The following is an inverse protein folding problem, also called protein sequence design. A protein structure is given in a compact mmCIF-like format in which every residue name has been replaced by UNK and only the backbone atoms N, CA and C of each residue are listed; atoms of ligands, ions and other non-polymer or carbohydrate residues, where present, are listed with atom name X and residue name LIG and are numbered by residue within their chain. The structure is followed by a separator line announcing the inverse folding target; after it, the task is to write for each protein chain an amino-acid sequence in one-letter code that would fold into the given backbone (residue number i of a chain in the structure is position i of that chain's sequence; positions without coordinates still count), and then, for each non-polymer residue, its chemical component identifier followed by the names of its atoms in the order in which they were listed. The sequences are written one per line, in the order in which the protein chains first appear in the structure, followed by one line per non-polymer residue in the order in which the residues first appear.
data_IF_617579984807
#
_entry.id   IF_617579984807
#
_cell.length_a   1.000
_cell.length_b   1.000
_cell.length_c   1.000
_cell.angle_alpha   90.00
_cell.angle_beta   90.00
_cell.angle_gamma   90.00
#
_symmetry.space_group_name_H-M   'P 1'
#
loop_
_entity.id
_entity.type
_entity.pdbx_description
1 polymer ?
#
# COMPACT_ATOMS: atom_id res chain seq x y z
N UNK A 1 -3.74 7.34 16.18
CA UNK A 1 -3.12 6.99 15.04
C UNK A 1 -2.44 8.37 14.96
N UNK A 2 -1.58 8.59 14.01
CA UNK A 2 -1.41 10.20 13.87
C UNK A 2 -2.08 10.84 12.56
N UNK A 3 -2.19 12.16 12.59
CA UNK A 3 -3.47 12.69 11.80
C UNK A 3 -2.54 12.93 10.23
N UNK A 4 -3.06 12.56 9.11
CA UNK A 4 -2.15 12.76 8.14
C UNK A 4 -2.57 14.20 7.82
N UNK A 5 -1.30 15.16 7.16
CA UNK A 5 -1.44 16.38 7.10
C UNK A 5 -0.71 17.02 5.76
N UNK A 6 -0.45 17.81 4.98
CA UNK A 6 0.26 18.10 4.36
C UNK A 6 0.54 16.59 2.99
N UNK A 7 1.91 16.54 2.60
CA UNK A 7 1.80 15.61 1.49
C UNK A 7 2.15 14.00 1.98
N UNK A 8 1.24 13.45 1.37
CA UNK A 8 0.81 12.11 1.65
C UNK A 8 1.90 10.82 1.09
N UNK A 9 2.97 10.41 2.04
CA UNK A 9 3.99 9.19 0.94
C UNK A 9 2.98 7.78 1.35
N UNK A 10 2.75 7.14 0.11
CA UNK A 10 2.09 6.05 0.15
C UNK A 10 3.06 4.88 -0.02
N UNK A 11 2.82 3.88 0.54
CA UNK A 11 3.57 2.50 0.54
C UNK A 11 2.16 1.69 0.03
N UNK A 12 2.63 1.12 -0.17
CA UNK A 12 1.33 -0.34 -1.49
C UNK A 12 2.44 -1.67 -0.91
N UNK A 13 1.43 -2.85 -0.36
CA UNK A 13 1.78 -3.93 -0.46
C UNK A 13 0.80 -4.79 -1.57
N UNK A 14 1.83 -5.32 -2.02
CA UNK A 14 0.86 -6.69 -3.19
C UNK A 14 1.33 -8.26 -3.10
N UNK A 15 0.41 -8.76 -3.59
CA UNK A 15 0.99 -10.14 -4.03
C UNK A 15 0.71 -10.69 -5.12
N UNK A 16 0.17 -9.70 -6.21
CA UNK A 16 -0.14 -10.60 -7.74
C UNK A 16 -0.16 -9.16 -9.37
N UNK A 17 -1.40 -9.41 -9.65
CA UNK A 17 -1.34 -8.60 -10.95
C UNK A 17 -1.04 -6.96 -10.55
N UNK A 18 -1.38 -6.41 -9.52
CA UNK A 18 -0.93 -5.03 -9.52
C UNK A 18 -2.37 -4.10 -10.14
N UNK A 19 -3.68 -4.84 -10.86
CA UNK A 19 -4.20 -3.65 -11.12
C UNK A 19 -4.40 -3.12 -10.23
N UNK A 20 -4.68 -3.15 -8.66
CA UNK A 20 -5.21 -2.15 -7.90
C UNK A 20 -4.24 -0.84 -7.69
N UNK A 21 -2.63 -1.27 -8.00
CA UNK A 21 -1.71 -0.69 -8.18
C UNK A 21 -1.69 -0.01 -8.62
N UNK A 22 -1.83 -0.07 -10.14
CA UNK A 22 -2.04 0.50 -11.52
C UNK A 22 -3.00 1.57 -11.41
N UNK A 23 -3.83 1.31 -11.22
CA UNK A 23 -5.03 2.73 -10.94
C UNK A 23 -4.06 3.79 -9.78
N UNK A 24 -4.07 2.70 -8.58
CA UNK A 24 -3.48 4.11 -7.40
C UNK A 24 -2.85 5.20 -8.41
N UNK A 25 -1.37 4.44 -8.71
CA UNK A 25 -0.10 4.94 -9.67
C UNK A 25 -1.29 6.35 -10.33
N UNK A 26 -1.90 5.87 -11.33
CA UNK A 26 -2.79 6.83 -11.88
C UNK A 26 -3.51 7.80 -11.38
N UNK A 27 -3.81 7.52 -10.22
CA UNK A 27 -4.61 8.70 -9.99
C UNK A 27 -3.79 9.26 -9.05
N UNK A 28 -3.00 8.65 -7.97
CA UNK A 28 -1.87 9.64 -8.16
C UNK A 28 -0.75 10.73 -8.53
N UNK A 29 -0.97 10.27 -9.87
CA UNK A 29 -0.24 11.41 -11.19
C UNK A 29 -1.39 12.81 -11.07
N UNK A 30 -2.17 12.72 -10.61
CA UNK A 30 -3.75 14.05 -10.85
C UNK A 30 -3.39 15.15 -10.43
N UNK A 31 -3.58 16.24 -10.96
CA UNK A 31 -2.63 17.66 -10.18
C UNK A 31 -3.06 18.28 -9.36
N UNK A 32 -4.07 17.23 -8.72
CA UNK A 32 -5.14 17.79 -7.47
C UNK A 32 -4.48 17.23 -6.09
N UNK A 33 -4.23 16.05 -6.25
CA UNK A 33 -3.59 14.88 -5.37
C UNK A 33 -2.41 15.32 -4.22
N UNK A 34 -2.64 15.26 -3.25
CA UNK A 34 -1.48 15.82 -2.54
C UNK A 34 -0.72 14.57 -1.85
N UNK A 35 -0.76 13.29 -2.21
CA UNK A 35 -0.48 12.09 -1.71
C UNK A 35 0.13 11.60 -3.19
N UNK A 36 1.20 10.74 -3.12
CA UNK A 36 2.63 9.80 -3.99
C UNK A 36 2.91 8.43 -3.66
N UNK A 37 2.76 7.69 -3.86
CA UNK A 37 3.33 6.15 -3.84
C UNK A 37 4.73 6.45 -3.98
N UNK A 38 5.61 5.93 -3.03
CA UNK A 38 6.99 6.38 -2.37
C UNK A 38 7.69 4.76 -2.54
N UNK A 39 6.40 3.48 -2.27
CA UNK A 39 7.32 2.68 -1.68
C UNK A 39 6.19 1.52 -2.56
N UNK A 40 6.54 0.58 -2.76
CA UNK A 40 5.67 -0.93 -3.54
C UNK A 40 6.61 -2.03 -2.66
N UNK A 41 5.84 -2.94 -2.04
CA UNK A 41 6.56 -4.07 -1.10
C UNK A 41 5.49 -5.65 -1.85
N UNK A 42 6.24 -6.57 -2.54
CA UNK A 42 5.42 -7.74 -3.04
C UNK A 42 6.14 -8.42 -1.81
N UNK A 43 5.17 -9.91 -1.50
CA UNK A 43 5.49 -10.53 -1.08
C UNK A 43 5.86 -11.96 -1.77
N UNK A 44 5.82 -12.00 -3.43
CA UNK A 44 5.90 -12.41 -4.08
C UNK A 44 6.50 -12.03 -5.68
N UNK A 45 8.04 -11.95 -5.70
CA UNK A 45 9.20 -11.47 -6.54
C UNK A 45 8.57 -11.69 -8.37
N UNK A 46 7.71 -12.36 -8.66
CA UNK A 46 7.16 -13.01 -9.84
C UNK A 46 5.67 -11.66 -9.68
N UNK A 47 5.26 -11.23 -9.04
CA UNK A 47 4.57 -10.53 -8.69
C UNK A 47 3.92 -9.01 -10.56
N UNK A 48 2.93 -9.40 -11.17
CA UNK A 48 3.42 -8.23 -12.18
C UNK A 48 3.25 -6.85 -11.57
N UNK A 49 2.63 -6.35 -10.22
CA UNK A 49 2.72 -5.35 -10.18
C UNK A 49 4.01 -4.07 -10.04
N UNK A 50 5.02 -5.26 -9.85
CA UNK A 50 6.33 -4.72 -9.52
C UNK A 50 7.00 -4.30 -10.91
N UNK A 51 6.53 -4.32 -11.43
CA UNK A 51 6.39 -4.19 -13.43
C UNK A 51 6.45 -2.60 -13.28
N UNK A 52 4.99 -2.52 -12.89
CA UNK A 52 4.56 -1.20 -12.53
C UNK A 52 5.07 -0.07 -11.87
N UNK A 53 5.33 -0.73 -10.80
CA UNK A 53 6.47 0.10 -9.65
C UNK A 53 7.78 0.67 -10.47
N UNK A 54 8.46 -0.06 -10.88
CA UNK A 54 9.79 -0.10 -11.72
C UNK A 54 9.19 0.95 -12.99
N UNK A 55 8.34 1.41 -13.93
CA UNK A 55 8.27 1.93 -15.15
C UNK A 55 7.96 3.00 -14.52
N UNK A 56 7.37 3.22 -13.04
CA UNK A 56 6.99 4.56 -12.91
C UNK A 56 7.98 5.25 -11.92
N UNK A 57 9.41 4.22 -11.81
CA UNK A 57 10.18 4.95 -10.97
C UNK A 57 10.19 4.60 -9.53
N UNK A 58 9.35 4.01 -8.91
CA UNK A 58 8.66 3.74 -7.34
C UNK A 58 9.77 2.88 -6.96
N UNK A 59 10.16 3.17 -5.93
CA UNK A 59 11.13 1.86 -5.05
C UNK A 59 10.29 0.84 -5.29
N UNK A 60 10.96 0.34 -4.90
CA UNK A 60 9.82 -1.53 -4.24
C UNK A 60 10.90 -2.65 -4.66
N UNK A 61 10.19 -3.55 -3.77
CA UNK A 61 11.10 -4.82 -3.42
C UNK A 61 10.00 -5.98 -3.43
N UNK A 62 10.67 -6.64 -3.40
CA UNK A 62 10.06 -8.42 -3.32
C UNK A 62 10.24 -8.90 -2.15
N UNK A 63 10.25 -9.55 -1.13
CA UNK A 63 10.75 -9.53 0.37
C UNK A 63 9.69 -11.40 0.32
N UNK A 64 9.83 -12.69 0.00
CA UNK A 64 9.65 -13.90 0.04
C UNK A 64 10.19 -14.15 1.14
N UNK A 65 9.61 -14.21 2.45
CA UNK A 65 10.19 -14.25 3.38
C UNK A 65 8.80 -15.11 4.48
N UNK A 66 9.16 -16.03 5.39
CA UNK A 66 7.94 -15.83 6.58
C UNK A 66 7.51 -14.97 7.09
N UNK A 67 5.95 -14.67 8.10
CA UNK A 67 4.96 -13.68 8.01
C UNK A 67 6.45 -12.77 8.73
N UNK A 68 6.92 -13.32 9.82
CA UNK A 68 7.40 -12.37 10.83
C UNK A 68 8.48 -12.04 10.51
N UNK A 69 9.38 -12.43 9.14
CA UNK A 69 10.34 -11.92 8.73
C UNK A 69 10.06 -10.83 7.41
N UNK A 70 8.84 -10.94 6.80
CA UNK A 70 8.40 -10.11 5.69
C UNK A 70 8.19 -8.81 6.78
N UNK A 71 7.09 -9.21 7.85
CA UNK A 71 6.80 -7.43 8.57
C UNK A 71 7.84 -6.88 8.53
N UNK A 72 8.97 -7.73 9.84
CA UNK A 72 10.17 -7.13 10.12
C UNK A 72 10.82 -5.89 9.25
N UNK A 73 11.09 -6.79 7.74
CA UNK A 73 11.63 -5.81 6.65
C UNK A 73 10.51 -4.80 6.58
N UNK A 74 9.41 -5.18 6.18
CA UNK A 74 8.33 -4.22 5.12
C UNK A 74 8.48 -3.02 6.19
N UNK A 75 7.93 -3.24 7.42
CA UNK A 75 8.37 -2.32 8.53
C UNK A 75 9.35 -1.11 8.85
N UNK A 76 11.10 -1.85 8.16
CA UNK A 76 12.27 -0.98 8.19
C UNK A 76 11.69 -0.49 6.91
N UNK A 77 11.37 -1.24 5.74
CA UNK A 77 11.47 -0.24 4.53
C UNK A 77 10.59 0.96 4.26
N UNK A 78 9.05 0.98 5.25
CA UNK A 78 8.33 1.73 5.73
C UNK A 78 8.59 3.08 6.13
N UNK A 79 9.19 2.86 7.56
CA UNK A 79 10.00 3.80 7.97
C UNK A 79 11.18 5.06 7.28
N UNK A 80 11.95 4.01 6.55
CA UNK A 80 13.00 4.37 5.54
C UNK A 80 12.54 5.50 4.72
N UNK A 81 11.54 5.44 4.08
CA UNK A 81 10.77 5.82 2.71
C UNK A 81 9.72 7.20 3.56
N UNK A 82 9.58 6.95 4.96
CA UNK A 82 8.73 7.95 5.52
C UNK A 82 7.06 7.50 5.26
N UNK A 83 6.98 6.64 5.02
CA UNK A 83 5.32 5.99 4.34
C UNK A 83 4.35 6.68 5.89
N UNK A 84 3.52 7.02 5.84
CA UNK A 84 2.51 7.09 6.44
C UNK A 84 0.92 6.98 6.06
N UNK A 85 1.06 6.39 4.91
CA UNK A 85 -0.21 5.83 4.69
C UNK A 85 0.18 4.16 4.43
N UNK A 86 -0.44 3.39 4.49
CA UNK A 86 0.16 1.79 3.89
C UNK A 86 -1.33 1.84 3.41
N UNK A 87 -1.29 1.29 1.60
CA UNK A 87 -2.43 0.45 0.89
C UNK A 87 -1.97 -0.92 0.93
N UNK A 88 -3.29 -1.86 1.16
CA UNK A 88 -2.99 -3.37 0.91
C UNK A 88 -3.70 -3.67 -0.60
N UNK A 89 -3.18 -3.57 -1.66
CA UNK A 89 -4.11 -3.37 -3.03
C UNK A 89 -3.89 -5.36 -3.15
N UNK A 90 -4.72 -6.05 -3.20
CA UNK A 90 -4.52 -7.00 -3.51
C UNK A 90 -3.37 -8.13 -2.81
N UNK A 91 -3.22 -7.15 -1.75
CA UNK A 91 -2.07 -8.37 -0.36
C UNK A 91 -2.88 -9.37 -0.42
N UNK A 92 -2.17 -10.76 -0.20
CA UNK A 92 -2.62 -11.39 0.01
C UNK A 92 -2.24 -12.61 1.26
N UNK A 93 -2.00 -11.64 2.03
CA UNK A 93 -1.49 -12.55 3.33
C UNK A 93 -2.03 -11.12 4.51
N UNK A 94 -2.18 -12.13 5.93
CA UNK A 94 -2.95 -11.09 7.07
C UNK A 94 -1.94 -10.68 8.00
N UNK A 95 -1.41 -9.19 8.04
CA UNK A 95 -0.78 -8.80 8.68
C UNK A 95 -1.13 -9.06 10.01
N UNK A 96 0.02 -9.23 10.88
CA UNK A 96 -0.27 -9.93 12.25
C UNK A 96 -0.65 -8.55 13.45
N UNK A 97 -1.42 -8.93 14.37
CA UNK A 97 -1.80 -7.91 15.16
C UNK A 97 -0.61 -6.53 15.86
N UNK A 98 0.28 -7.24 16.21
CA UNK A 98 1.58 -6.73 16.28
C UNK A 98 2.18 -5.91 15.21
N UNK A 99 2.38 -5.96 13.95
CA UNK A 99 2.68 -5.05 12.76
C UNK A 99 1.58 -4.05 12.74
N UNK A 100 0.01 -4.32 13.12
CA UNK A 100 -0.85 -3.02 12.62
C UNK A 100 -0.74 -1.80 14.06
N UNK A 101 -0.54 -3.11 15.60
CA UNK A 101 -0.24 -1.88 16.58
C UNK A 101 1.07 -1.13 16.57
N UNK A 102 1.92 -1.47 15.89
CA UNK A 102 3.04 -1.08 15.63
C UNK A 102 3.24 -0.32 15.03
N UNK A 103 2.85 -0.19 13.73
CA UNK A 103 2.82 1.10 12.85
C UNK A 103 1.15 1.96 12.83
N UNK A 104 2.18 3.21 12.96
CA UNK A 104 1.47 4.46 13.77
C UNK A 104 0.65 5.22 12.87
N UNK A 105 0.62 4.63 11.92
CA UNK A 105 -0.44 5.15 10.63
C UNK A 105 -1.18 4.83 10.27
N UNK A 106 -2.39 4.70 9.42
CA UNK A 106 -3.23 4.33 8.47
C UNK A 106 -2.49 3.32 8.01
N UNK A 107 -3.35 2.49 7.73
CA UNK A 107 -3.33 1.09 6.78
C UNK A 107 -4.48 0.77 6.43
N UNK A 108 -5.23 0.98 5.13
CA UNK A 108 -5.83 0.61 4.37
C UNK A 108 -6.14 -0.38 3.72
N UNK A 109 -7.32 -1.42 3.50
CA UNK A 109 -8.02 -2.20 2.49
C UNK A 109 -8.44 -1.95 1.02
N UNK A 110 -8.02 -2.31 0.09
CA UNK A 110 -8.26 -1.71 -1.26
C UNK A 110 -8.67 -3.05 -1.66
N UNK A 111 -10.48 -3.02 -2.33
CA UNK A 111 -10.73 -3.66 -2.89
C UNK A 111 -11.03 -3.53 -4.60
N UNK A 112 -10.58 -4.31 -5.74
CA UNK A 112 -10.81 -3.69 -6.69
C UNK A 112 -12.55 -3.45 -7.39
N UNK A 113 -13.30 -4.06 -6.47
CA UNK A 113 -14.78 -3.53 -6.96
C UNK A 113 -14.94 -2.12 -6.22
N UNK A 114 -14.42 -1.62 -5.35
CA UNK A 114 -14.82 -0.71 -5.01
C UNK A 114 -14.27 0.93 -5.39
N UNK A 115 -12.84 0.58 -6.50
CA UNK A 115 -12.30 1.59 -7.16
C UNK A 115 -12.72 2.61 -7.72
N UNK A 116 -13.78 1.35 -9.20
CA UNK A 116 -14.55 2.44 -9.67
C UNK A 116 -15.34 3.16 -9.81
N UNK A 117 -15.72 2.74 -8.19
CA UNK A 117 -17.19 2.98 -7.31
C UNK A 117 -17.53 4.45 -6.56
N UNK A 118 -16.05 4.74 -5.85
CA UNK A 118 -16.15 5.20 -4.70
C UNK A 118 -14.75 5.84 -5.18
N UNK A 119 -14.50 6.85 -4.83
CA UNK A 119 -13.64 8.09 -4.79
C UNK A 119 -13.38 8.80 -4.04
N UNK A 120 -11.87 8.67 -3.78
CA UNK A 120 -10.94 9.75 -2.42
C UNK A 120 -11.76 9.03 -1.04
N UNK A 121 -11.55 9.35 0.23
CA UNK A 121 -11.36 8.79 1.52
C UNK A 121 -12.82 7.96 2.07
N UNK A 122 -13.89 8.32 1.77
CA UNK A 122 -14.98 7.43 1.91
C UNK A 122 -14.89 6.08 1.44
N UNK A 123 -14.53 5.68 0.56
CA UNK A 123 -13.76 3.92 0.03
C UNK A 123 -13.03 3.97 0.50
N UNK A 124 -11.69 4.48 1.13
CA UNK A 124 -11.03 3.95 1.88
C UNK A 124 -11.43 3.62 3.40
N UNK A 125 -12.12 4.15 3.78
CA UNK A 125 -12.80 4.21 5.12
C UNK A 125 -13.99 2.79 5.76
N UNK A 126 -14.93 2.50 3.98
CA UNK A 126 -15.35 1.22 4.06
C UNK A 126 -14.95 0.14 3.32
N UNK A 127 -13.88 0.21 3.15
CA UNK A 127 -13.08 -1.04 2.49
C UNK A 127 -12.33 -2.01 3.90
N UNK A 128 -11.98 -0.67 4.82
CA UNK A 128 -11.17 -0.99 5.94
C UNK A 128 -12.05 -1.91 6.93
N UNK A 129 -13.90 -1.24 7.17
CA UNK A 129 -14.25 -2.06 7.85
C UNK A 129 -14.73 -2.80 7.61
N UNK A 130 -14.65 -3.12 6.15
CA UNK A 130 -15.10 -4.67 5.13
C UNK A 130 -14.24 -5.70 5.42
N UNK A 131 -12.94 -5.15 5.11
CA UNK A 131 -11.62 -5.86 5.39
C UNK A 131 -11.32 -6.55 6.64
N UNK A 132 -11.72 -5.53 7.71
CA UNK A 132 -11.13 -6.02 8.82
C UNK A 132 -11.52 -7.15 9.83
#
# INVERSE_FOLDING_TARGET
MKKLTGNINVGVFISGRGSNLKELIKYSKKNNTNWKIKLVISNNKKAKGLVYAKKNKIINYAIEKKKSQFEKKAFKYLKKNKINLLCLAGFMKILSKEFIKNYKYKIINIHPSLLPKYKGLNTHERAIKAGD
#
